data_IF_695246213048
#
_entry.id   IF_695246213048
#
_cell.length_a   1.000
_cell.length_b   1.000
_cell.length_c   1.000
_cell.angle_alpha   90.00
_cell.angle_beta   90.00
_cell.angle_gamma   90.00
#
_symmetry.space_group_name_H-M   'P 1'
#
loop_
_entity.id
_entity.type
_entity.pdbx_description
1 polymer ?
#
# COMPACT_ATOMS: atom_id res chain seq x y z
N UNK A 1 -29.95 2.37 10.26
CA UNK A 1 -30.01 2.44 8.83
C UNK A 1 -28.65 0.95 8.47
N UNK A 2 -28.68 0.32 7.65
CA UNK A 2 -27.92 -0.90 7.35
C UNK A 2 -27.00 -0.34 6.69
N UNK A 3 -25.58 -0.11 6.98
CA UNK A 3 -24.50 0.29 6.64
C UNK A 3 -24.22 -0.37 4.80
N UNK A 4 -24.08 0.28 3.66
CA UNK A 4 -23.64 -0.36 2.30
C UNK A 4 -22.53 -0.62 2.61
N UNK A 5 -22.20 -1.27 2.24
CA UNK A 5 -20.74 -1.35 1.70
C UNK A 5 -20.37 -1.89 0.13
N UNK A 6 -19.68 -1.10 -0.64
CA UNK A 6 -19.91 -1.53 -1.99
C UNK A 6 -18.89 -2.57 -2.68
N UNK A 7 -19.15 -3.56 -3.62
CA UNK A 7 -18.14 -4.12 -4.11
C UNK A 7 -16.91 -3.76 -3.92
N UNK A 8 -15.64 -4.80 -3.80
CA UNK A 8 -14.32 -4.02 -3.72
C UNK A 8 -13.83 -3.03 -5.13
N UNK A 9 -14.41 -3.68 -6.00
CA UNK A 9 -13.96 -2.59 -7.32
C UNK A 9 -14.67 -1.69 -7.49
N UNK A 10 -16.19 -1.45 -7.07
CA UNK A 10 -16.45 -0.21 -7.07
C UNK A 10 -16.48 0.66 -6.05
N UNK A 11 -15.52 0.33 -5.06
CA UNK A 11 -15.25 1.16 -3.61
C UNK A 11 -14.31 2.18 -4.63
N UNK A 12 -14.73 3.23 -3.79
CA UNK A 12 -13.32 4.46 -3.90
C UNK A 12 -12.10 4.40 -3.91
N UNK A 13 -11.13 3.13 -2.80
CA UNK A 13 -10.07 2.68 -2.39
C UNK A 13 -9.53 2.46 -3.84
N UNK A 14 -10.24 1.51 -4.31
CA UNK A 14 -10.12 0.36 -5.33
C UNK A 14 -9.56 1.17 -6.46
N UNK A 15 -10.60 2.17 -6.82
CA UNK A 15 -10.39 2.69 -7.71
C UNK A 15 -9.17 3.90 -8.16
N UNK A 16 -9.12 4.45 -6.71
CA UNK A 16 -7.83 5.51 -6.65
C UNK A 16 -6.44 4.42 -6.66
N UNK A 17 -6.06 3.59 -6.12
CA UNK A 17 -5.32 2.42 -5.68
C UNK A 17 -5.37 2.01 -7.75
N UNK A 18 -6.28 1.86 -8.38
CA UNK A 18 -6.02 1.92 -9.85
C UNK A 18 -5.55 2.83 -10.93
N UNK A 19 -5.99 3.45 -10.39
CA UNK A 19 -5.51 4.81 -11.14
C UNK A 19 -4.26 5.26 -11.28
N UNK A 20 -3.37 4.94 -9.41
CA UNK A 20 -2.64 5.21 -8.94
C UNK A 20 -1.34 4.22 -9.50
N UNK A 21 -1.46 2.97 -9.88
CA UNK A 21 -0.83 2.16 -10.25
C UNK A 21 -1.12 1.95 -11.97
N UNK A 22 -2.03 2.39 -12.93
CA UNK A 22 -1.37 3.20 -13.90
C UNK A 22 -0.78 3.97 -14.11
N UNK A 23 -0.99 4.87 -13.51
CA UNK A 23 -0.06 6.21 -13.86
C UNK A 23 1.56 6.43 -13.08
N UNK A 24 1.87 5.60 -11.95
CA UNK A 24 3.08 5.33 -11.65
C UNK A 24 3.82 3.96 -12.59
N UNK A 25 3.23 3.04 -12.58
CA UNK A 25 3.66 1.42 -12.69
C UNK A 25 3.34 1.39 -13.78
N UNK A 26 2.56 1.80 -15.01
CA UNK A 26 1.68 1.44 -16.04
C UNK A 26 1.39 -0.01 -15.86
N UNK A 27 0.11 -0.26 -14.63
CA UNK A 27 0.16 -1.58 -14.28
C UNK A 27 -1.61 -1.68 -13.67
N UNK A 28 -2.35 -2.23 -14.40
CA UNK A 28 -3.61 -2.54 -14.27
C UNK A 28 -4.12 -3.30 -13.17
N UNK A 29 -4.80 -2.78 -11.82
CA UNK A 29 -4.87 -3.49 -10.60
C UNK A 29 -6.37 -4.70 -11.22
N UNK A 30 -7.15 -4.40 -12.32
CA UNK A 30 -7.79 -5.42 -12.45
C UNK A 30 -7.45 -7.07 -12.87
N UNK A 31 -6.06 -6.64 -13.62
CA UNK A 31 -5.28 -8.05 -13.41
C UNK A 31 -4.32 -8.71 -12.99
N UNK A 32 -4.73 -8.27 -11.62
CA UNK A 32 -3.88 -8.45 -10.43
C UNK A 32 -4.98 -9.30 -9.33
N UNK A 33 -4.70 -10.75 -9.02
CA UNK A 33 -4.98 -11.08 -7.98
C UNK A 33 -5.22 -10.29 -6.56
N UNK A 34 -6.19 -10.28 -6.66
CA UNK A 34 -6.34 -9.57 -5.16
C UNK A 34 -7.27 -10.59 -4.08
N UNK A 35 -6.68 -10.69 -2.90
CA UNK A 35 -7.81 -10.90 -1.54
C UNK A 35 -8.39 -10.15 -1.07
N UNK A 36 -9.85 -10.55 -1.15
CA UNK A 36 -10.79 -9.79 -0.43
C UNK A 36 -10.59 -9.95 1.28
N UNK A 37 -11.11 -9.06 1.68
CA UNK A 37 -11.48 -8.83 3.41
C UNK A 37 -12.69 -8.56 3.72
N UNK A 38 -12.81 -8.11 4.92
CA UNK A 38 -14.12 -7.94 5.30
C UNK A 38 -14.73 -6.36 4.66
N UNK A 39 -15.63 -6.21 4.34
CA UNK A 39 -16.45 -4.99 4.21
C UNK A 39 -15.53 -4.09 2.54
N UNK A 40 -14.77 -3.19 2.55
CA UNK A 40 -14.32 -3.20 1.44
C UNK A 40 -12.29 -2.74 1.59
N UNK A 41 -12.21 -4.18 2.57
CA UNK A 41 -11.13 -3.98 2.24
C UNK A 41 -10.16 -5.38 1.34
N UNK A 42 -9.34 -4.86 0.73
CA UNK A 42 -8.09 -5.75 0.25
C UNK A 42 -7.46 -6.03 0.18
N UNK A 43 -6.26 -6.89 -0.30
CA UNK A 43 -4.52 -6.63 -0.56
C UNK A 43 -4.27 -7.67 -1.44
N UNK A 44 -3.13 -7.10 -2.01
CA UNK A 44 -2.20 -8.06 -3.14
C UNK A 44 -0.94 -7.78 -3.39
N UNK A 45 -0.43 -9.09 -3.60
CA UNK A 45 1.01 -9.46 -4.21
C UNK A 45 1.43 -8.22 -5.55
N UNK A 46 2.38 -7.41 -5.49
CA UNK A 46 3.00 -6.70 -5.95
C UNK A 46 3.97 -6.70 -6.17
N UNK A 47 4.69 -6.85 -7.48
CA UNK A 47 5.99 -7.33 -7.70
C UNK A 47 6.93 -5.94 -8.99
N UNK A 48 8.00 -5.05 -8.80
CA UNK A 48 8.32 -4.49 -9.47
C UNK A 48 10.26 -4.36 -9.52
N UNK A 49 10.76 -4.64 -10.53
CA UNK A 49 12.25 -5.06 -10.31
C UNK A 49 12.85 -5.98 -9.58
N UNK A 50 11.71 -6.83 -9.44
CA UNK A 50 11.98 -8.22 -8.76
C UNK A 50 12.25 -8.21 -6.86
N UNK A 51 11.92 -6.85 -6.45
CA UNK A 51 11.20 -6.49 -5.47
C UNK A 51 9.63 -6.85 -5.02
N UNK A 52 9.68 -8.02 -3.92
CA UNK A 52 8.35 -8.23 -3.83
C UNK A 52 7.63 -7.55 -2.70
N UNK A 53 6.48 -7.21 -2.52
CA UNK A 53 5.84 -6.16 -1.27
C UNK A 53 4.63 -6.74 -1.76
N UNK A 54 3.69 -6.26 -0.55
CA UNK A 54 2.17 -6.60 -0.45
C UNK A 54 1.34 -5.47 -0.27
N UNK A 55 0.78 -4.97 -1.09
CA UNK A 55 -0.36 -3.30 -1.08
C UNK A 55 -1.37 -4.27 -0.18
N UNK A 56 -2.31 -3.27 0.60
CA UNK A 56 -3.50 -3.35 1.24
C UNK A 56 -4.37 -1.82 1.61
N UNK A 57 -5.59 -2.40 1.58
CA UNK A 57 -6.54 -1.20 1.84
C UNK A 57 -7.28 -1.59 3.16
N UNK A 58 -7.31 -0.88 4.12
CA UNK A 58 -7.52 -1.73 5.64
C UNK A 58 -8.79 -0.66 5.94
N UNK A 59 -8.85 -0.89 7.25
CA UNK A 59 -9.55 -0.60 8.14
C UNK A 59 -11.07 0.92 7.14
N UNK A 60 -11.45 -0.42 6.66
CA UNK A 60 -12.95 0.59 5.58
C UNK A 60 -14.30 0.52 6.52
N UNK A 61 -14.07 -0.19 7.29
CA UNK A 61 -15.59 0.16 8.36
C UNK A 61 -16.32 1.45 8.61
N UNK A 62 -17.54 1.76 8.43
CA UNK A 62 -18.32 2.73 8.50
C UNK A 62 -18.41 3.12 9.80
N UNK A 63 -18.25 4.36 10.55
CA UNK A 63 -19.02 4.89 11.74
C UNK A 63 -18.66 3.97 12.84
N UNK A 64 -17.26 2.90 12.91
CA UNK A 64 -16.52 2.15 14.24
C UNK A 64 -15.19 3.19 14.17
N UNK A 65 -15.00 3.16 15.63
CA UNK A 65 -13.95 3.92 15.99
C UNK A 65 -12.22 3.45 15.36
N UNK A 66 -11.63 4.19 15.22
CA UNK A 66 -10.24 3.85 14.82
C UNK A 66 -10.33 2.93 13.58
N UNK A 67 -11.66 3.12 12.99
CA UNK A 67 -11.48 2.98 11.07
C UNK A 67 -11.82 4.40 10.19
N UNK A 68 -11.68 4.26 9.51
CA UNK A 68 -11.24 5.81 8.34
C UNK A 68 -12.44 5.50 7.78
N UNK A 69 -13.25 4.50 7.33
CA UNK A 69 -14.77 4.24 6.35
C UNK A 69 -13.93 4.08 5.41
N UNK A 70 -14.92 4.71 3.94
CA UNK A 70 -14.62 4.34 2.83
C UNK A 70 -13.07 5.08 2.00
N UNK A 71 -12.54 4.06 1.61
CA UNK A 71 -11.31 4.45 1.05
C UNK A 71 -10.31 4.03 2.34
N UNK A 72 -10.72 3.76 3.03
CA UNK A 72 -9.60 3.06 4.33
C UNK A 72 -8.58 3.95 4.38
N UNK A 73 -7.42 2.87 4.78
CA UNK A 73 -6.23 3.05 5.22
C UNK A 73 -5.12 2.02 3.87
N UNK A 74 -4.26 2.76 3.03
CA UNK A 74 -3.40 2.21 2.39
C UNK A 74 -1.95 2.18 2.87
N UNK A 75 -1.39 0.83 3.00
CA UNK A 75 -0.13 0.38 3.32
C UNK A 75 0.58 -0.29 2.12
N UNK A 76 1.61 -0.55 2.07
CA UNK A 76 2.44 -0.96 1.46
C UNK A 76 3.85 -1.95 2.57
N UNK A 77 3.78 -3.04 2.50
CA UNK A 77 4.47 -3.90 3.30
C UNK A 77 5.61 -4.61 2.56
N UNK A 78 7.35 -4.82 2.72
CA UNK A 78 7.70 -5.28 2.35
C UNK A 78 8.37 -6.42 3.10
N UNK A 79 9.14 -7.87 2.51
CA UNK A 79 9.82 -8.36 3.61
C UNK A 79 10.93 -7.78 4.48
N UNK A 80 10.71 -7.99 5.51
CA UNK A 80 11.70 -7.39 6.35
C UNK A 80 13.24 -7.48 6.35
N UNK A 81 14.25 -6.55 5.89
CA UNK A 81 15.44 -7.30 6.03
C UNK A 81 16.06 -7.43 6.57
N UNK A 82 15.66 -7.03 8.01
CA UNK A 82 16.08 -7.14 9.35
C UNK A 82 15.77 -8.45 10.13
N UNK A 83 14.94 -9.24 9.37
CA UNK A 83 14.61 -10.53 10.03
C UNK A 83 14.89 -11.81 9.30
N UNK A 84 15.32 -12.61 9.98
CA UNK A 84 15.55 -13.01 11.85
C UNK A 84 16.37 -11.98 12.95
N UNK A 85 17.57 -11.92 12.12
CA UNK A 85 18.73 -11.91 12.93
C UNK A 85 18.90 -10.40 13.52
N UNK A 86 18.06 -9.48 13.23
CA UNK A 86 17.33 -7.79 14.29
C UNK A 86 16.30 -7.83 14.04
N UNK A 87 15.01 -8.26 13.82
CA UNK A 87 13.71 -8.42 14.08
C UNK A 87 13.06 -9.16 14.05
N UNK A 88 11.86 -9.96 15.12
CA UNK A 88 10.75 -10.37 14.96
C UNK A 88 10.15 -10.55 13.97
N UNK A 89 9.37 -9.76 12.94
CA UNK A 89 8.04 -8.93 12.20
C UNK A 89 9.21 -9.72 10.76
N UNK A 90 8.47 -10.46 10.21
CA UNK A 90 9.02 -11.12 8.64
C UNK A 90 8.54 -9.78 7.56
N UNK A 91 7.43 -8.76 8.00
CA UNK A 91 7.15 -8.25 7.16
C UNK A 91 7.84 -6.38 7.69
N UNK A 92 7.96 -5.76 6.95
CA UNK A 92 7.62 -4.30 7.55
C UNK A 92 7.00 -3.35 6.96
N UNK A 93 6.44 -2.03 7.22
CA UNK A 93 6.27 -0.51 6.75
C UNK A 93 7.42 -0.07 5.60
N UNK A 94 6.74 0.18 4.34
CA UNK A 94 7.19 0.76 3.41
C UNK A 94 8.08 2.17 4.08
N UNK A 95 7.20 2.87 5.07
CA UNK A 95 7.54 4.27 5.26
C UNK A 95 8.90 4.06 6.44
N UNK A 96 9.33 2.83 7.17
CA UNK A 96 10.27 2.32 8.13
C UNK A 96 11.69 2.22 7.24
N UNK A 97 11.46 1.89 5.71
CA UNK A 97 12.45 1.66 5.02
C UNK A 97 12.88 2.89 4.35
N UNK A 98 12.56 4.37 4.64
CA UNK A 98 13.13 5.58 4.48
C UNK A 98 13.82 6.24 5.30
N UNK A 99 14.93 6.79 4.80
CA UNK A 99 15.86 7.11 5.77
C UNK A 99 15.43 8.75 5.87
N UNK A 100 14.28 9.60 5.23
CA UNK A 100 13.71 11.03 4.99
C UNK A 100 12.84 10.90 5.53
N UNK A 101 12.99 11.15 6.96
CA UNK A 101 11.78 11.66 8.09
C UNK A 101 10.36 12.14 7.33
N UNK A 102 10.94 13.44 6.38
CA UNK A 102 9.84 13.99 5.62
C UNK A 102 9.19 13.03 4.64
N UNK A 103 9.85 12.29 4.08
CA UNK A 103 9.27 11.20 3.02
C UNK A 103 8.79 10.01 3.74
N UNK A 104 9.11 9.41 4.53
CA UNK A 104 8.77 8.40 5.45
C UNK A 104 7.43 9.33 5.93
N UNK A 105 6.99 10.38 6.81
CA UNK A 105 5.69 11.03 7.44
C UNK A 105 4.91 11.01 6.24
N UNK A 106 5.35 11.51 4.60
CA UNK A 106 4.37 11.28 3.82
C UNK A 106 3.95 9.85 3.53
N UNK A 107 4.37 9.09 3.14
CA UNK A 107 3.75 7.77 2.85
C UNK A 107 3.52 6.95 3.98
N UNK A 108 3.33 7.26 5.51
CA UNK A 108 3.16 6.97 6.60
C UNK A 108 1.77 6.30 6.62
N UNK A 109 1.08 7.57 6.36
CA UNK A 109 -0.86 7.36 6.86
C UNK A 109 -1.39 8.42 5.24
N UNK A 110 -1.53 7.25 4.25
CA UNK A 110 -2.07 7.48 3.58
C UNK A 110 -3.48 7.22 2.94
N UNK A 111 -4.23 7.81 2.97
CA UNK A 111 -6.12 7.13 2.82
C UNK A 111 -6.23 7.26 1.30
N UNK A 112 -6.78 5.59 0.96
CA UNK A 112 -7.02 5.42 -0.09
C UNK A 112 -8.36 5.95 -0.59
N UNK A 113 -9.08 7.20 0.18
CA UNK A 113 -10.17 7.91 -0.58
C UNK A 113 -9.42 9.12 -1.19
N UNK A 114 -8.31 9.34 -1.09
CA UNK A 114 -7.57 10.80 -1.43
C UNK A 114 -6.25 10.22 -2.67
N UNK A 115 -7.05 10.31 -3.79
CA UNK A 115 -6.51 10.23 -5.01
C UNK A 115 -5.00 10.46 -5.02
N UNK A 116 -4.49 11.54 -4.59
CA UNK A 116 -3.04 12.67 -4.88
C UNK A 116 -2.26 11.61 -3.59
N UNK A 117 -2.67 11.76 -2.55
CA UNK A 117 -1.75 11.01 -1.64
C UNK A 117 -1.46 9.51 -2.04
N UNK A 118 -2.45 8.75 -2.67
CA UNK A 118 -1.88 7.06 -3.05
C UNK A 118 -1.53 7.24 -4.60
N UNK A 119 -1.22 8.44 -5.29
CA UNK A 119 -0.37 8.21 -6.10
C UNK A 119 1.24 8.85 -6.03
N UNK A 120 1.27 9.71 -4.82
CA UNK A 120 2.26 10.45 -4.19
C UNK A 120 3.07 9.07 -3.54
N UNK A 121 2.29 7.99 -2.83
CA UNK A 121 2.93 7.21 -1.99
C UNK A 121 3.57 6.06 -3.00
N UNK A 122 3.01 5.96 -4.47
CA UNK A 122 3.02 5.04 -5.19
C UNK A 122 4.68 5.53 -5.95
N UNK A 123 4.55 6.84 -6.31
CA UNK A 123 5.73 7.60 -6.68
C UNK A 123 7.02 7.35 -5.95
N UNK A 124 7.12 7.65 -4.97
CA UNK A 124 8.04 7.89 -3.55
C UNK A 124 8.67 5.95 -3.49
N UNK A 125 7.32 5.34 -3.96
CA UNK A 125 7.94 3.80 -3.64
C UNK A 125 8.67 3.45 -5.07
N UNK A 126 8.06 3.67 -6.01
CA UNK A 126 8.76 3.98 -7.50
C UNK A 126 10.34 4.39 -7.46
N UNK A 127 10.14 5.74 -6.98
CA UNK A 127 11.60 6.01 -7.24
C UNK A 127 12.53 5.60 -5.97
N UNK A 128 12.02 5.07 -4.71
CA UNK A 128 12.92 4.62 -3.66
C UNK A 128 13.16 2.88 -4.79
N UNK A 129 12.80 2.00 -4.88
CA UNK A 129 12.72 1.27 -6.08
C UNK A 129 13.54 1.31 -6.86
N UNK A 130 14.06 2.33 -7.57
CA UNK A 130 14.65 2.26 -8.86
C UNK A 130 16.23 2.84 -8.47
N UNK A 131 16.43 3.59 -7.08
CA UNK A 131 17.74 3.79 -5.96
C UNK A 131 18.54 2.93 -5.77
N UNK A 132 19.88 3.56 -6.04
CA UNK A 132 21.10 2.73 -5.29
C UNK A 132 20.59 2.31 -3.72
N UNK A 133 20.24 3.13 -2.77
CA UNK A 133 19.63 2.37 -1.41
C UNK A 133 18.62 1.20 -1.53
N UNK A 134 17.26 1.33 -1.91
CA UNK A 134 17.33 -0.47 -2.34
C UNK A 134 17.90 -1.41 -3.01
N UNK A 135 18.94 -0.67 -3.71
CA UNK A 135 19.62 -2.35 -4.08
C UNK A 135 20.62 -3.05 -2.95
N UNK A 136 20.78 -1.55 -1.95
CA UNK A 136 21.71 -2.14 -1.06
C UNK A 136 21.15 -2.68 0.23
N UNK A 137 19.73 -2.44 0.79
CA UNK A 137 19.07 -2.39 1.54
C UNK A 137 18.91 -4.12 1.43
N UNK A 138 18.36 -4.46 0.35
CA UNK A 138 17.51 -5.95 -0.40
C UNK A 138 18.61 -6.71 -0.71
N UNK A 139 20.14 -6.28 -0.66
CA UNK A 139 20.98 -6.88 -1.22
C UNK A 139 21.17 -8.63 -0.21
N UNK A 140 20.36 -9.37 -0.94
CA UNK A 140 21.07 -10.79 -0.67
C UNK A 140 22.43 -11.22 -1.26
#
# INVERSE_FOLDING_TARGET
>A
MTEHYLPIKESLGYKNVKQALQNVFSVNLDDIQIRAGEYENFSFLFTYNNYFMTMLLSSTKKNTQFNFGEGGMFDILFPNPKYPEHSFLEETFFHNLLVDEKMSESVESVFGKDEKSVEHALQVLKDFLDSDDAKVLFRK
#
